data_IF_752002294960
#
_entry.id   IF_752002294960
#
_cell.length_a   1.000
_cell.length_b   1.000
_cell.length_c   1.000
_cell.angle_alpha   90.00
_cell.angle_beta   90.00
_cell.angle_gamma   90.00
#
_symmetry.space_group_name_H-M   'P 1'
#
loop_
_entity.id
_entity.type
_entity.pdbx_description
1 polymer ?
#
# COMPACT_ATOMS: atom_id res chain seq x y z
N UNK A 1 -21.82 -16.28 7.43
CA UNK A 1 -21.12 -15.21 7.92
C UNK A 1 -20.81 -14.85 9.25
N UNK A 2 -19.22 -13.93 9.08
CA UNK A 2 -19.04 -13.97 10.68
C UNK A 2 -20.08 -12.84 11.14
N UNK A 3 -19.91 -13.51 12.67
CA UNK A 3 -21.13 -12.83 13.85
C UNK A 3 -20.08 -11.32 14.27
N UNK A 4 -20.48 -10.57 13.30
CA UNK A 4 -20.13 -9.50 13.93
C UNK A 4 -21.89 -8.08 13.68
N UNK A 5 -21.37 -7.21 14.88
CA UNK A 5 -22.59 -6.23 14.69
C UNK A 5 -22.93 -5.66 13.83
N UNK A 6 -22.54 -5.90 12.38
CA UNK A 6 -23.42 -5.59 11.36
C UNK A 6 -24.19 -6.58 10.82
N UNK A 7 -23.82 -7.50 10.80
CA UNK A 7 -24.34 -8.82 10.53
C UNK A 7 -25.72 -9.53 11.83
N UNK A 8 -25.54 -8.84 12.62
CA UNK A 8 -26.74 -9.17 13.42
C UNK A 8 -27.40 -8.12 13.49
N UNK A 9 -27.41 -7.13 12.67
CA UNK A 9 -28.75 -6.29 11.83
C UNK A 9 -29.66 -6.98 11.57
N UNK A 10 -31.00 -7.01 11.80
CA UNK A 10 -32.37 -7.33 11.11
C UNK A 10 -32.18 -7.54 10.15
N UNK A 11 -32.10 -6.70 9.23
CA UNK A 11 -32.26 -6.32 7.70
C UNK A 11 -30.98 -7.04 6.91
N UNK A 12 -30.21 -7.18 7.61
CA UNK A 12 -28.87 -8.02 7.10
C UNK A 12 -29.24 -9.39 5.97
N UNK A 13 -29.67 -10.15 6.75
CA UNK A 13 -29.72 -11.85 6.22
C UNK A 13 -30.88 -11.53 5.10
N UNK A 14 -31.92 -11.16 5.07
CA UNK A 14 -33.69 -10.88 4.24
C UNK A 14 -32.74 -10.02 3.30
N UNK A 15 -31.63 -8.65 3.41
CA UNK A 15 -31.08 -8.32 2.04
C UNK A 15 -30.14 -8.91 1.31
N UNK A 16 -29.26 -10.03 2.19
CA UNK A 16 -28.88 -10.92 0.97
C UNK A 16 -29.45 -11.80 0.16
N UNK A 17 -30.14 -11.98 1.32
CA UNK A 17 -30.93 -13.24 0.38
C UNK A 17 -31.69 -12.89 -0.99
N UNK A 18 -31.94 -11.26 -0.32
CA UNK A 18 -32.91 -10.66 -1.98
C UNK A 18 -32.05 -10.33 -3.04
N UNK A 19 -30.84 -10.43 -2.93
CA UNK A 19 -30.15 -9.94 -3.54
C UNK A 19 -29.24 -11.49 -4.67
N UNK A 20 -28.96 -12.14 -4.10
CA UNK A 20 -28.85 -13.36 -4.07
C UNK A 20 -30.02 -14.11 -4.92
N UNK A 21 -31.04 -13.79 -4.89
CA UNK A 21 -32.33 -14.21 -5.37
C UNK A 21 -32.68 -13.99 -6.65
N UNK A 22 -32.51 -12.29 -6.77
CA UNK A 22 -32.46 -11.74 -7.96
C UNK A 22 -31.10 -12.06 -8.93
N UNK A 23 -29.87 -12.32 -8.28
CA UNK A 23 -28.70 -13.04 -9.05
C UNK A 23 -29.67 -14.37 -10.01
N UNK A 24 -29.82 -15.09 -9.11
CA UNK A 24 -30.28 -16.53 -9.63
C UNK A 24 -30.99 -16.36 -10.55
N UNK A 25 -31.86 -15.63 -10.54
CA UNK A 25 -33.32 -15.29 -11.23
C UNK A 25 -33.16 -14.51 -12.75
N UNK A 26 -31.87 -14.46 -12.89
CA UNK A 26 -31.52 -12.97 -13.88
C UNK A 26 -31.90 -11.74 -14.30
N UNK A 27 -32.24 -11.04 -12.94
CA UNK A 27 -33.11 -10.36 -12.69
C UNK A 27 -31.95 -9.11 -12.88
N UNK A 28 -30.69 -9.26 -12.88
CA UNK A 28 -29.47 -8.40 -12.36
C UNK A 28 -28.70 -8.57 -13.97
N UNK A 29 -29.12 -7.78 -14.82
CA UNK A 29 -28.81 -7.15 -16.43
C UNK A 29 -27.01 -7.87 -16.65
N UNK A 30 -26.62 -8.59 -16.61
CA UNK A 30 -25.44 -9.20 -17.46
C UNK A 30 -25.46 -8.67 -18.52
N UNK A 31 -24.98 -7.71 -18.83
CA UNK A 31 -25.03 -7.00 -20.45
C UNK A 31 -24.09 -8.42 -21.07
N UNK A 32 -25.59 -8.77 -22.01
CA UNK A 32 -24.83 -9.93 -22.93
C UNK A 32 -23.85 -9.20 -24.11
N UNK A 33 -22.78 -9.28 -24.24
CA UNK A 33 -22.46 -8.58 -25.47
C UNK A 33 -21.92 -7.95 -26.41
N UNK A 34 -22.76 -7.19 -26.49
CA UNK A 34 -22.91 -5.39 -27.24
C UNK A 34 -21.97 -4.14 -26.87
N UNK A 35 -22.18 -3.38 -25.58
CA UNK A 35 -21.89 -2.66 -24.89
C UNK A 35 -20.80 -3.02 -23.68
N UNK A 36 -19.19 -2.36 -24.28
CA UNK A 36 -18.03 -2.65 -23.40
C UNK A 36 -18.05 -2.79 -21.68
N UNK A 37 -19.35 -2.14 -21.68
CA UNK A 37 -19.31 -1.87 -20.02
C UNK A 37 -20.90 -1.57 -19.55
N UNK A 38 -21.00 -2.55 -18.10
CA UNK A 38 -22.71 -2.78 -17.91
C UNK A 38 -22.90 -1.32 -16.89
N UNK A 39 -24.29 -1.27 -17.52
CA UNK A 39 -24.76 0.36 -16.79
C UNK A 39 -25.48 -0.14 -15.45
N UNK A 40 -25.41 0.65 -14.77
CA UNK A 40 -25.77 0.42 -12.68
C UNK A 40 -27.15 0.09 -13.08
N UNK A 41 -28.15 -1.08 -12.45
CA UNK A 41 -29.22 -1.44 -12.76
C UNK A 41 -29.83 0.28 -11.58
N UNK A 42 -30.89 0.21 -11.72
CA UNK A 42 -31.76 1.22 -10.69
C UNK A 42 -32.38 1.05 -9.44
N UNK A 43 -32.16 -0.41 -9.06
CA UNK A 43 -31.59 -0.55 -7.44
C UNK A 43 -30.23 -0.15 -7.08
N UNK A 44 -29.43 -0.29 -7.65
CA UNK A 44 -28.02 -0.24 -7.59
C UNK A 44 -27.55 1.07 -7.45
N UNK A 45 -28.13 2.08 -8.29
CA UNK A 45 -27.98 3.13 -8.59
C UNK A 45 -28.53 4.23 -6.89
N UNK A 46 -29.90 3.79 -6.81
CA UNK A 46 -30.34 4.49 -4.99
C UNK A 46 -28.97 3.71 -3.99
N UNK A 47 -28.79 2.35 -4.22
CA UNK A 47 -27.90 2.26 -2.80
C UNK A 47 -26.19 3.00 -3.08
N UNK A 48 -26.11 3.02 -4.47
CA UNK A 48 -24.76 4.03 -4.72
C UNK A 48 -24.93 5.17 -4.27
N UNK A 49 -25.98 6.34 -4.49
CA UNK A 49 -26.40 7.44 -4.04
C UNK A 49 -26.04 7.36 -2.90
N UNK A 50 -26.75 6.98 -1.61
CA UNK A 50 -27.02 6.81 0.04
C UNK A 50 -25.62 6.34 0.02
N UNK A 51 -24.69 5.47 -0.62
CA UNK A 51 -23.17 4.94 0.39
C UNK A 51 -22.65 6.56 0.04
N UNK A 52 -22.71 7.65 -1.21
CA UNK A 52 -22.05 8.27 -1.61
C UNK A 52 -21.92 9.81 -0.83
N UNK A 53 -23.32 10.33 -0.39
CA UNK A 53 -24.25 11.01 0.04
C UNK A 53 -23.23 11.17 1.47
N UNK A 54 -22.48 12.26 1.71
CA UNK A 54 -21.71 12.64 2.74
C UNK A 54 -22.64 13.18 3.89
N UNK A 55 -23.82 13.48 3.63
CA UNK A 55 -24.65 13.73 4.90
C UNK A 55 -25.08 12.92 5.78
N UNK A 56 -25.20 11.16 5.00
CA UNK A 56 -25.63 10.20 5.23
C UNK A 56 -24.35 9.99 6.50
N UNK A 57 -25.56 9.30 7.67
CA UNK A 57 -24.60 8.95 8.94
C UNK A 57 -24.07 7.41 8.50
N UNK A 58 -22.66 8.07 9.31
CA UNK A 58 -21.71 6.63 8.45
C UNK A 58 -22.09 5.03 8.75
N UNK A 59 -22.72 4.72 9.54
CA UNK A 59 -23.31 3.52 10.09
C UNK A 59 -24.45 2.77 9.16
N UNK A 60 -25.28 3.91 7.90
CA UNK A 60 -25.15 3.51 6.72
C UNK A 60 -24.70 3.31 5.84
N UNK A 61 -23.29 3.46 5.68
CA UNK A 61 -22.39 3.27 4.85
C UNK A 61 -21.63 1.89 5.16
N UNK A 62 -21.24 1.94 6.57
CA UNK A 62 -20.89 0.94 6.78
C UNK A 62 -22.23 -0.48 6.92
N UNK A 63 -23.09 -0.25 6.95
CA UNK A 63 -24.02 -1.34 6.85
C UNK A 63 -24.32 -2.02 5.13
N UNK A 64 -24.43 -0.84 4.50
CA UNK A 64 -24.60 -0.90 2.63
C UNK A 64 -23.09 -1.65 2.69
N UNK A 65 -21.83 -1.59 2.51
CA UNK A 65 -20.56 -1.95 2.72
C UNK A 65 -20.64 -2.91 3.10
N UNK A 66 -20.93 -3.70 4.15
CA UNK A 66 -21.06 -5.11 4.57
C UNK A 66 -21.72 -5.75 4.30
N UNK A 67 -22.80 -5.44 3.41
CA UNK A 67 -23.56 -5.94 2.30
C UNK A 67 -23.09 -6.52 1.42
N UNK A 68 -22.38 -5.45 0.64
CA UNK A 68 -21.52 -5.76 -0.70
C UNK A 68 -20.50 -6.87 -0.39
N UNK A 69 -20.13 -6.96 0.49
CA UNK A 69 -18.66 -7.76 0.72
C UNK A 69 -19.18 -9.29 0.74
N UNK A 70 -20.55 -9.73 1.54
CA UNK A 70 -21.89 -10.70 1.44
C UNK A 70 -22.26 -11.19 -0.10
N UNK A 71 -22.26 -10.04 -0.63
CA UNK A 71 -22.89 -9.91 -2.26
C UNK A 71 -21.67 -9.50 -2.80
N UNK A 72 -20.19 -10.06 -3.44
CA UNK A 72 -19.56 -9.15 -3.59
C UNK A 72 -19.50 -9.43 -5.46
N UNK A 73 -20.02 -10.74 -6.06
CA UNK A 73 -20.00 -11.03 -6.89
C UNK A 73 -21.27 -10.20 -7.98
N UNK A 74 -21.72 -9.69 -7.67
CA UNK A 74 -23.27 -9.00 -7.54
C UNK A 74 -22.97 -7.67 -7.99
N UNK A 75 -22.02 -7.78 -7.12
CA UNK A 75 -21.79 -5.76 -7.60
C UNK A 75 -20.52 -5.98 -8.32
N UNK A 76 -19.81 -6.90 -8.89
CA UNK A 76 -18.26 -7.33 -9.39
C UNK A 76 -17.95 -6.38 -10.54
N UNK A 77 -19.33 -7.20 -11.73
CA UNK A 77 -19.41 -6.00 -12.87
C UNK A 77 -19.60 -4.66 -12.73
N UNK A 78 -19.86 -4.11 -12.14
CA UNK A 78 -19.95 -2.92 -11.45
C UNK A 78 -18.74 -2.24 -10.93
N UNK A 79 -17.77 -2.58 -10.52
CA UNK A 79 -16.67 -2.50 -9.95
C UNK A 79 -16.11 -0.95 -10.24
N UNK A 80 -15.87 -0.52 -11.20
CA UNK A 80 -15.83 1.04 -11.96
C UNK A 80 -16.26 1.86 -11.12
N UNK A 81 -17.30 1.97 -10.68
CA UNK A 81 -18.49 2.62 -9.65
C UNK A 81 -18.49 3.19 -8.74
N UNK A 82 -17.62 1.57 -8.24
CA UNK A 82 -17.83 1.22 -6.65
C UNK A 82 -16.33 1.38 -5.99
N UNK A 83 -15.22 1.69 -6.97
CA UNK A 83 -14.03 1.49 -6.30
C UNK A 83 -13.97 3.33 -5.71
N UNK A 84 -14.17 4.02 -5.88
CA UNK A 84 -14.32 5.39 -5.56
C UNK A 84 -14.82 5.88 -4.07
N UNK A 85 -16.14 5.20 -4.12
CA UNK A 85 -17.03 5.50 -2.67
C UNK A 85 -16.38 4.73 -1.79
N UNK A 86 -16.23 3.23 -1.89
CA UNK A 86 -15.29 2.73 -1.08
C UNK A 86 -13.99 2.61 -0.70
N UNK A 87 -13.06 3.28 -1.37
CA UNK A 87 -11.81 3.87 -0.93
C UNK A 87 -12.24 5.32 -0.29
N UNK A 88 -12.83 6.24 -0.30
CA UNK A 88 -13.54 7.31 0.46
C UNK A 88 -13.66 6.62 1.73
N UNK A 89 -14.72 5.72 1.95
CA UNK A 89 -15.08 5.46 3.36
C UNK A 89 -14.20 4.69 4.04
N UNK A 90 -12.99 3.65 3.32
CA UNK A 90 -12.20 3.49 4.16
C UNK A 90 -10.97 4.75 4.52
N UNK A 91 -10.72 5.95 3.64
CA UNK A 91 -10.26 6.82 4.28
C UNK A 91 -11.03 7.48 5.27
N UNK A 92 -12.37 7.50 5.84
CA UNK A 92 -12.76 7.84 6.86
C UNK A 92 -12.86 7.23 7.78
N UNK A 93 -12.90 5.71 7.73
CA UNK A 93 -12.60 4.28 8.76
C UNK A 93 -11.32 5.05 9.86
N UNK A 94 -10.00 5.36 8.67
CA UNK A 94 -9.05 5.84 9.27
C UNK A 94 -8.93 6.99 10.16
N UNK A 95 -9.80 8.11 9.74
CA UNK A 95 -9.81 9.37 10.40
C UNK A 95 -10.63 9.44 11.69
N UNK A 96 -11.61 8.65 11.56
CA UNK A 96 -12.24 8.33 13.17
C UNK A 96 -12.00 7.32 14.07
N UNK A 97 -11.27 6.21 13.46
CA UNK A 97 -10.50 5.43 14.17
C UNK A 97 -8.91 5.53 14.52
N UNK A 98 -9.16 5.23 15.63
CA UNK A 98 -7.94 5.64 16.56
C UNK A 98 -6.77 3.92 16.69
N UNK A 99 -7.82 2.55 16.38
CA UNK A 99 -7.89 1.47 16.27
C UNK A 99 -6.90 1.29 14.64
N UNK A 100 -5.91 0.63 14.78
CA UNK A 100 -5.51 0.65 13.01
C UNK A 100 -6.19 -0.40 12.65
N UNK A 101 -5.33 -1.05 11.53
CA UNK A 101 -6.15 -1.81 10.72
C UNK A 101 -7.25 -2.84 11.10
N UNK A 102 -8.30 -2.54 11.37
CA UNK A 102 -9.47 -3.20 11.95
C UNK A 102 -9.82 -4.49 10.63
N UNK A 103 -10.57 -5.35 10.93
CA UNK A 103 -10.93 -6.42 10.51
C UNK A 103 -12.02 -5.97 9.20
N UNK A 104 -12.79 -5.25 9.31
CA UNK A 104 -13.66 -4.59 8.22
C UNK A 104 -13.00 -3.96 7.57
N UNK A 105 -12.21 -3.35 7.29
CA UNK A 105 -10.75 -2.69 6.43
C UNK A 105 -10.32 -3.80 5.94
N UNK A 106 -10.10 -4.65 6.58
CA UNK A 106 -9.21 -5.95 5.45
C UNK A 106 -10.42 -6.50 4.74
N UNK A 107 -11.33 -7.08 5.15
CA UNK A 107 -12.52 -7.52 4.42
C UNK A 107 -12.48 -6.35 3.21
N UNK A 108 -13.30 -5.54 3.38
CA UNK A 108 -13.48 -4.28 2.44
C UNK A 108 -12.06 -4.14 1.25
N UNK A 109 -10.78 -4.28 1.82
CA UNK A 109 -9.60 -4.40 0.93
C UNK A 109 -9.69 -5.92 -0.01
N UNK A 110 -9.62 -6.41 0.64
CA UNK A 110 -9.98 -8.32 0.04
C UNK A 110 -11.15 -7.92 -1.23
N UNK A 111 -11.97 -7.46 -1.12
CA UNK A 111 -12.63 -6.93 -2.04
C UNK A 111 -12.62 -6.21 -3.12
N UNK A 112 -12.15 -5.39 -2.85
CA UNK A 112 -11.40 -4.07 -3.64
C UNK A 112 -10.54 -4.69 -4.41
N UNK A 113 -8.98 -5.95 -4.04
CA UNK A 113 -8.01 -6.59 -4.68
C UNK A 113 -9.10 -8.05 -5.58
N UNK A 114 -9.72 -8.31 -4.96
CA UNK A 114 -10.76 -8.94 -6.03
C UNK A 114 -11.46 -8.63 -7.25
N UNK A 115 -11.78 -7.34 -7.24
CA UNK A 115 -12.12 -6.57 -7.89
C UNK A 115 -11.31 -6.00 -9.45
N UNK A 116 -9.85 -6.11 -8.99
CA UNK A 116 -8.73 -5.21 -9.96
C UNK A 116 -8.89 -5.40 -11.22
N UNK A 117 -9.25 -6.82 -11.37
CA UNK A 117 -9.24 -7.31 -13.20
C UNK A 117 -10.55 -6.54 -13.94
N UNK A 118 -11.37 -6.32 -13.18
CA UNK A 118 -12.70 -5.63 -13.26
C UNK A 118 -12.44 -4.21 -13.80
N UNK A 119 -11.79 -3.27 -12.69
CA UNK A 119 -11.48 -1.91 -12.93
C UNK A 119 -10.35 -2.01 -11.84
N UNK A 120 -9.64 -0.96 -12.33
CA UNK A 120 -8.61 0.06 -11.50
C UNK A 120 -8.85 1.39 -11.16
N UNK A 121 -8.64 1.72 -9.87
CA UNK A 121 -8.75 3.40 -9.68
C UNK A 121 -8.61 4.80 -10.95
N UNK A 122 -9.84 5.60 -10.84
CA UNK A 122 -9.63 6.54 -11.97
C UNK A 122 -7.98 7.53 -11.59
N UNK A 123 -7.53 7.84 -12.56
CA UNK A 123 -6.57 8.97 -12.24
C UNK A 123 -7.28 9.94 -11.43
N UNK A 124 -8.27 10.64 -11.50
CA UNK A 124 -9.39 11.51 -10.89
C UNK A 124 -8.88 10.88 -9.28
N UNK A 125 -8.87 9.83 -9.37
CA UNK A 125 -8.97 9.32 -7.39
C UNK A 125 -7.56 8.83 -7.18
N UNK A 126 -6.63 9.41 -7.40
CA UNK A 126 -5.16 9.17 -7.16
C UNK A 126 -4.98 10.03 -5.86
N UNK A 127 -5.58 10.90 -5.43
CA UNK A 127 -5.79 11.84 -4.15
C UNK A 127 -6.23 10.69 -2.97
N UNK A 128 -7.31 9.82 -3.11
CA UNK A 128 -7.81 9.09 -2.62
C UNK A 128 -7.23 7.46 -2.27
N UNK A 129 -6.67 7.19 -3.25
CA UNK A 129 -5.83 5.93 -3.22
C UNK A 129 -4.09 6.06 -2.76
N UNK A 130 -3.90 7.07 -2.97
CA UNK A 130 -2.60 7.61 -1.84
C UNK A 130 -3.05 7.62 -0.35
N UNK A 131 -3.86 8.53 -0.08
CA UNK A 131 -4.53 8.50 1.42
C UNK A 131 -4.89 7.32 1.89
N UNK A 132 -5.24 6.06 1.08
CA UNK A 132 -5.65 4.85 1.72
C UNK A 132 -4.20 4.13 1.91
N UNK A 133 -3.05 4.15 0.70
CA UNK A 133 -2.16 3.63 0.73
C UNK A 133 -1.51 4.13 2.21
N UNK A 134 -1.21 5.39 2.50
CA UNK A 134 -0.74 6.23 3.24
C UNK A 134 -1.23 5.87 5.03
N UNK A 135 -2.71 5.48 4.76
CA UNK A 135 -3.06 5.13 5.94
C UNK A 135 -2.87 3.09 6.08
N UNK A 136 -2.82 2.88 5.38
CA UNK A 136 -2.24 1.41 5.34
C UNK A 136 -0.61 1.26 5.77
N UNK A 137 -0.16 1.95 5.33
CA UNK A 137 1.35 1.93 5.84
C UNK A 137 1.60 2.12 6.93
N UNK A 138 1.11 3.34 7.55
CA UNK A 138 1.21 4.14 9.11
C UNK A 138 0.50 2.72 9.98
N UNK A 139 -0.53 2.35 9.89
CA UNK A 139 -1.41 1.42 10.59
C UNK A 139 -0.64 -0.13 10.49
N UNK A 140 0.46 -0.74 9.48
CA UNK A 140 0.15 -1.70 9.47
C UNK A 140 1.04 -2.47 10.36
N UNK A 141 1.85 -1.83 11.36
CA UNK A 141 2.68 -2.39 12.75
C UNK A 141 1.24 -2.66 13.44
N UNK A 142 1.36 -3.92 14.29
CA UNK A 142 0.75 -4.90 15.30
C UNK A 142 1.58 -5.72 16.07
N UNK A 143 1.02 -5.60 17.06
CA UNK A 143 1.64 -6.96 18.58
C UNK A 143 1.90 -8.07 17.95
N UNK A 144 0.62 -8.74 17.48
CA UNK A 144 0.50 -9.99 17.13
C UNK A 144 1.37 -9.67 15.39
N UNK A 145 2.37 -10.54 15.48
CA UNK A 145 3.60 -10.81 14.34
C UNK A 145 2.81 -11.74 12.87
N UNK A 146 1.61 -12.01 13.50
CA UNK A 146 1.14 -13.11 12.39
C UNK A 146 0.04 -11.98 11.55
N UNK A 147 -0.60 -11.45 12.45
CA UNK A 147 -1.24 -10.09 11.73
C UNK A 147 -0.58 -9.16 10.79
N UNK A 148 0.28 -8.13 11.46
CA UNK A 148 1.51 -7.50 11.22
C UNK A 148 1.81 -8.22 9.71
N UNK A 149 2.08 -9.50 9.56
CA UNK A 149 2.30 -10.26 8.16
C UNK A 149 1.54 -10.39 7.19
N UNK A 150 0.02 -10.82 7.46
CA UNK A 150 -0.63 -10.61 7.00
C UNK A 150 -1.27 -9.18 6.26
N UNK A 151 -0.73 -8.28 7.10
CA UNK A 151 -1.21 -6.74 6.86
C UNK A 151 -0.26 -6.74 5.73
N UNK A 152 0.92 -6.96 5.90
CA UNK A 152 2.09 -6.41 4.95
C UNK A 152 1.80 -7.10 3.34
N UNK A 153 1.10 -8.42 3.42
CA UNK A 153 0.82 -9.37 2.77
C UNK A 153 -0.70 -8.32 1.82
N UNK A 154 -1.08 -8.23 2.74
CA UNK A 154 -2.29 -7.83 1.53
C UNK A 154 -2.42 -6.26 1.16
N UNK A 155 -1.45 -5.36 1.69
CA UNK A 155 -0.59 -3.90 1.31
C UNK A 155 0.37 -4.76 -0.08
N UNK A 156 1.65 -5.61 0.17
CA UNK A 156 1.97 -6.12 -1.08
C UNK A 156 1.03 -6.38 -2.22
N UNK A 157 -0.29 -7.44 -2.15
CA UNK A 157 -1.09 -7.71 -3.54
C UNK A 157 -1.79 -5.99 -3.64
N UNK A 158 -2.06 -5.46 -2.93
CA UNK A 158 -2.70 -4.00 -3.54
C UNK A 158 -1.85 -3.24 -4.22
N UNK A 159 -0.12 -3.02 -3.29
CA UNK A 159 0.51 -1.98 -4.28
C UNK A 159 0.66 -3.38 -5.83
N UNK A 160 0.58 -4.63 -6.07
CA UNK A 160 1.02 -5.46 -7.18
C UNK A 160 -0.03 -5.03 -7.92
N UNK A 161 -1.13 -5.11 -8.10
CA UNK A 161 -2.67 -4.82 -8.39
C UNK A 161 -2.77 -2.82 -8.96
N UNK A 162 -2.48 -2.33 -8.26
CA UNK A 162 -2.32 -0.76 -8.53
C UNK A 162 -1.33 0.09 -8.70
N UNK A 163 -0.27 -0.28 -8.93
CA UNK A 163 1.71 -0.17 -9.24
C UNK A 163 1.64 1.15 -10.05
N UNK A 164 0.53 1.38 -10.88
CA UNK A 164 0.14 2.56 -12.06
C UNK A 164 -0.05 3.91 -11.47
N UNK A 165 -0.96 3.41 -10.18
CA UNK A 165 -2.05 4.99 -9.71
C UNK A 165 -0.91 4.89 -8.54
N UNK A 166 -0.02 4.58 -7.79
CA UNK A 166 0.56 4.31 -6.13
C UNK A 166 1.83 5.75 -6.30
N UNK A 167 1.79 6.39 -5.70
CA UNK A 167 3.04 7.13 -5.52
C UNK A 167 3.95 6.43 -4.65
N UNK A 168 5.16 6.68 -4.36
CA UNK A 168 5.88 6.20 -2.80
C UNK A 168 5.49 7.36 -1.78
N UNK A 169 4.62 6.41 -0.37
CA UNK A 169 4.24 7.57 0.83
C UNK A 169 6.36 7.83 1.81
N UNK A 170 6.51 8.47 1.14
CA UNK A 170 7.94 9.13 1.04
C UNK A 170 8.91 9.29 2.92
N UNK A 171 7.35 10.28 3.39
CA UNK A 171 7.90 10.79 4.43
C UNK A 171 7.30 9.49 5.56
N UNK A 172 6.46 8.74 5.46
CA UNK A 172 5.98 8.15 6.12
C UNK A 172 6.91 6.24 6.18
N UNK A 173 7.58 5.71 5.37
CA UNK A 173 8.39 5.78 5.03
C UNK A 173 9.58 5.93 5.71
N UNK A 174 10.53 7.29 5.63
CA UNK A 174 11.60 7.67 6.37
C UNK A 174 11.18 7.82 7.92
N UNK A 175 10.03 7.84 8.48
CA UNK A 175 10.00 7.94 9.63
C UNK A 175 10.07 6.36 10.44
N UNK A 176 9.18 5.40 10.06
CA UNK A 176 9.59 4.34 9.98
C UNK A 176 10.96 3.48 10.12
N UNK A 177 11.69 3.71 8.97
CA UNK A 177 13.09 3.55 8.97
C UNK A 177 14.06 4.36 9.51
N UNK A 178 13.38 5.60 10.50
CA UNK A 178 14.42 6.45 11.22
C UNK A 178 14.50 6.03 12.75
N UNK A 179 13.66 5.20 13.36
CA UNK A 179 12.97 4.95 14.70
C UNK A 179 14.74 4.88 15.15
N UNK A 180 15.09 5.29 16.02
CA UNK A 180 15.64 5.31 16.89
C UNK A 180 16.14 3.85 17.90
N UNK A 181 15.08 4.01 18.67
CA UNK A 181 14.55 2.57 19.51
C UNK A 181 14.88 1.20 18.96
N UNK A 182 16.46 0.81 18.67
CA UNK A 182 17.16 -0.86 18.35
C UNK A 182 16.32 -1.85 18.54
N UNK A 183 15.39 -2.15 19.74
CA UNK A 183 14.44 -3.08 19.87
C UNK A 183 13.02 -3.03 19.17
N UNK A 184 12.67 -1.73 18.78
CA UNK A 184 11.42 -0.96 17.89
C UNK A 184 11.36 -2.22 16.56
N UNK A 185 10.39 -2.89 16.55
CA UNK A 185 10.40 -3.54 15.26
C UNK A 185 9.98 -2.75 13.63
N UNK A 186 9.74 -1.76 14.44
CA UNK A 186 9.25 -0.47 12.96
C UNK A 186 10.36 -0.63 12.09
N UNK A 187 11.56 -0.48 12.37
CA UNK A 187 12.58 -0.33 11.49
C UNK A 187 12.40 -1.55 10.62
N UNK A 188 12.16 -2.79 10.79
CA UNK A 188 12.14 -3.85 9.96
C UNK A 188 10.60 -3.88 9.33
N UNK A 189 9.55 -3.31 9.78
CA UNK A 189 8.25 -3.19 8.59
C UNK A 189 8.63 -1.98 7.93
N UNK A 190 9.44 -0.86 7.73
CA UNK A 190 9.67 0.31 7.00
C UNK A 190 10.04 -0.57 6.02
N UNK A 191 11.33 -0.93 6.40
CA UNK A 191 12.16 -1.16 5.44
C UNK A 191 11.59 -2.93 4.54
N UNK A 192 10.74 -3.56 4.99
CA UNK A 192 9.85 -4.20 4.06
C UNK A 192 8.70 -3.62 3.44
N UNK A 193 8.67 -3.02 3.94
CA UNK A 193 7.33 -1.78 3.15
C UNK A 193 8.07 -0.80 1.63
N UNK A 194 9.45 -0.75 2.02
CA UNK A 194 10.64 0.05 0.85
C UNK A 194 10.80 -1.31 -0.10
N UNK A 195 10.48 -2.66 0.30
CA UNK A 195 10.68 -3.76 -0.44
C UNK A 195 9.89 -4.09 -1.79
N UNK A 196 8.72 -3.91 -0.41
CA UNK A 196 7.38 -4.32 -1.45
C UNK A 196 7.39 -2.99 -2.96
N UNK A 197 7.44 -1.71 -2.48
CA UNK A 197 7.24 -0.83 -3.11
C UNK A 197 8.60 -1.05 -4.58
N UNK A 198 9.74 -1.69 -3.99
CA UNK A 198 10.79 -1.84 -4.97
C UNK A 198 10.74 -3.17 -5.85
N UNK A 199 10.41 -3.89 -5.65
CA UNK A 199 9.31 -5.10 -5.88
C UNK A 199 8.61 -4.97 -6.61
N UNK A 200 7.97 -3.71 -7.37
CA UNK A 200 6.98 -3.34 -8.56
C UNK A 200 7.63 -2.12 -9.11
N UNK A 201 9.17 -1.52 -8.94
CA UNK A 201 9.70 -0.34 -9.37
C UNK A 201 9.48 0.75 -9.16
N UNK A 202 9.03 1.04 -7.78
CA UNK A 202 8.25 2.20 -7.28
C UNK A 202 9.60 2.57 -6.60
N UNK A 203 10.01 3.42 -6.84
CA UNK A 203 11.59 4.14 -5.83
C UNK A 203 10.42 4.47 -4.60
N UNK A 204 11.43 4.73 -3.37
CA UNK A 204 11.01 4.74 -2.06
C UNK A 204 11.09 6.13 -2.04
N UNK A 205 11.48 7.06 -2.86
CA UNK A 205 11.38 8.88 -2.74
C UNK A 205 10.83 9.08 -3.99
N UNK A 206 10.25 10.02 -3.13
CA UNK A 206 9.24 10.74 -4.57
C UNK A 206 9.92 11.66 -5.25
N UNK A 207 10.24 12.09 -6.63
CA UNK A 207 10.84 12.44 -7.56
C UNK A 207 9.98 13.09 -7.99
N UNK A 208 9.67 14.84 -7.87
CA UNK A 208 8.71 14.99 -8.57
C UNK A 208 8.70 15.56 -10.09
N UNK A 209 7.82 15.62 -11.11
CA UNK A 209 8.27 15.29 -12.40
C UNK A 209 8.91 16.39 -12.55
N UNK A 210 10.14 16.67 -13.23
CA UNK A 210 10.84 17.83 -13.84
C UNK A 210 9.73 18.56 -14.57
N UNK A 211 8.96 20.13 -14.16
CA UNK A 211 8.07 20.86 -14.67
C UNK A 211 8.66 20.86 -16.08
N UNK A 212 8.03 20.02 -17.27
CA UNK A 212 7.78 20.36 -18.42
C UNK A 212 7.12 21.31 -18.63
N UNK A 213 7.25 22.98 -18.99
CA UNK A 213 6.37 23.61 -19.04
C UNK A 213 5.97 24.52 -17.86
N UNK A 214 5.15 25.49 -18.08
CA UNK A 214 4.72 27.04 -16.90
C UNK A 214 3.91 26.16 -15.92
N UNK A 215 3.36 25.05 -16.29
CA UNK A 215 2.40 24.51 -14.94
C UNK A 215 3.18 24.29 -13.68
N UNK A 216 2.54 25.04 -12.54
CA UNK A 216 2.90 24.63 -11.03
C UNK A 216 3.78 23.53 -11.27
N UNK A 217 4.69 22.93 -10.65
CA UNK A 217 4.91 21.71 -9.96
C UNK A 217 3.41 21.19 -9.18
N UNK A 218 2.79 19.74 -9.97
CA UNK A 218 1.93 19.15 -9.26
C UNK A 218 2.57 18.89 -8.02
N UNK A 219 2.17 19.27 -7.30
CA UNK A 219 2.00 19.50 -5.26
C UNK A 219 1.36 17.91 -5.36
N UNK A 220 1.91 16.93 -5.45
CA UNK A 220 1.46 15.70 -5.47
C UNK A 220 1.17 15.61 -3.65
N UNK A 221 0.21 15.96 -3.21
CA UNK A 221 -0.12 16.18 -1.67
C UNK A 221 -0.13 14.78 -1.30
N UNK A 222 0.65 15.11 -0.78
CA UNK A 222 0.64 13.85 0.86
C UNK A 222 0.25 15.01 1.97
N UNK A 223 -1.12 14.73 1.94
CA UNK A 223 -1.99 16.10 3.10
C UNK A 223 -1.53 15.30 4.50
N UNK A 224 -1.25 14.31 5.10
CA UNK A 224 -0.52 13.67 6.14
C UNK A 224 1.01 13.99 6.49
N UNK A 225 1.83 14.81 5.16
CA UNK A 225 3.43 14.85 5.64
C UNK A 225 3.53 16.27 4.41
N UNK A 226 3.59 17.37 5.36
CA UNK A 226 4.66 18.20 4.56
C UNK A 226 6.09 17.04 4.00
N UNK A 227 6.47 17.25 3.09
CA UNK A 227 7.97 17.06 2.90
C UNK A 227 8.68 18.05 3.64
N UNK A 228 9.44 17.32 4.63
CA UNK A 228 10.08 18.38 5.09
C UNK A 228 10.93 18.69 4.16
N UNK A 229 11.57 20.05 3.67
CA UNK A 229 12.39 20.60 2.83
C UNK A 229 13.85 19.57 2.74
N UNK A 230 14.41 19.19 3.87
CA UNK A 230 15.72 18.45 3.77
C UNK A 230 15.65 17.35 3.84
N UNK A 231 14.40 16.40 3.11
CA UNK A 231 14.48 15.12 2.68
C UNK A 231 15.11 14.89 1.19
N UNK A 232 16.33 14.66 1.31
CA UNK A 232 16.82 14.55 -0.07
C UNK A 232 17.30 12.66 -0.27
N UNK A 233 16.77 11.92 -1.11
CA UNK A 233 17.40 10.89 -1.93
C UNK A 233 18.62 10.23 -0.68
N UNK A 234 19.85 11.27 -1.10
CA UNK A 234 20.91 11.28 0.08
C UNK A 234 20.12 10.76 1.81
N UNK A 235 19.63 11.51 2.01
CA UNK A 235 19.25 11.34 3.82
C UNK A 235 18.54 10.32 3.89
N UNK A 236 18.04 10.23 2.60
CA UNK A 236 16.94 8.63 2.70
C UNK A 236 17.70 7.31 2.34
N UNK A 237 18.78 7.48 1.25
CA UNK A 237 19.80 6.31 1.64
C UNK A 237 20.10 6.22 2.75
N UNK A 238 21.22 7.25 3.33
CA UNK A 238 21.90 7.10 4.52
C UNK A 238 21.10 6.69 5.75
N UNK A 239 19.71 6.70 5.53
CA UNK A 239 18.34 5.98 7.06
C UNK A 239 18.85 4.80 6.47
N UNK A 240 18.50 4.35 5.32
CA UNK A 240 18.21 2.65 4.97
C UNK A 240 19.70 2.02 5.18
N UNK A 241 20.86 2.56 4.81
CA UNK A 241 22.31 2.31 5.18
C UNK A 241 22.85 2.47 6.94
N UNK A 242 22.38 3.25 7.35
CA UNK A 242 22.59 3.18 9.41
C UNK A 242 21.48 1.89 9.48
N UNK A 243 20.78 1.64 8.97
CA UNK A 243 19.85 0.23 9.51
C UNK A 243 20.62 -1.09 9.23
N UNK A 244 21.39 -1.00 8.34
CA UNK A 244 22.78 -1.80 7.89
C UNK A 244 23.66 -1.83 9.44
N UNK A 245 23.96 -0.94 9.91
CA UNK A 245 24.81 -1.28 11.23
C UNK A 245 23.66 -1.34 12.60
N UNK A 246 22.15 -1.63 12.71
CA UNK A 246 21.94 -2.59 13.87
C UNK A 246 22.22 -4.12 13.72
N UNK A 247 22.04 -4.04 15.30
CA UNK A 247 22.40 -5.62 15.93
C UNK A 247 21.35 -6.59 15.60
N UNK A 248 20.19 -6.52 14.95
CA UNK A 248 19.37 -7.47 14.67
C UNK A 248 19.38 -7.98 13.18
N UNK A 249 19.89 -9.60 13.19
CA UNK A 249 20.03 -9.68 12.10
C UNK A 249 18.83 -9.52 10.87
N UNK A 250 17.59 -9.50 11.06
CA UNK A 250 16.34 -9.26 10.72
C UNK A 250 16.57 -7.76 10.12
N UNK A 251 17.01 -7.13 10.46
CA UNK A 251 16.95 -5.50 10.12
C UNK A 251 18.10 -5.36 9.34
N UNK A 252 19.08 -5.80 9.76
CA UNK A 252 20.35 -5.09 8.61
C UNK A 252 20.78 -6.19 7.47
N UNK A 253 20.34 -7.31 7.79
CA UNK A 253 19.94 -7.80 6.53
C UNK A 253 18.56 -7.44 5.45
N UNK A 254 17.45 -7.09 6.18
CA UNK A 254 16.65 -6.50 5.44
C UNK A 254 16.93 -5.13 4.61
N UNK A 255 18.06 -3.95 5.67
CA UNK A 255 18.35 -2.88 4.80
C UNK A 255 19.22 -3.53 3.71
N UNK A 256 20.12 -4.43 3.57
CA UNK A 256 21.27 -4.87 2.88
C UNK A 256 20.43 -5.27 1.31
N UNK A 257 19.47 -6.01 1.68
CA UNK A 257 18.44 -6.77 0.57
C UNK A 257 17.69 -5.44 0.35
N UNK A 258 17.19 -4.63 0.95
CA UNK A 258 16.13 -3.39 0.06
C UNK A 258 17.24 -2.38 -0.44
N UNK A 259 19.02 -2.40 -0.28
CA UNK A 259 19.64 -1.48 -0.92
C UNK A 259 20.49 -2.28 -2.58
N UNK A 260 20.35 -3.66 -1.91
CA UNK A 260 20.22 -4.21 -3.21
C UNK A 260 19.45 -4.27 -4.49
N UNK A 261 17.98 -4.31 -4.12
CA UNK A 261 16.67 -3.85 -5.17
C UNK A 261 16.88 -2.72 -5.54
N UNK A 262 16.84 -1.54 -4.76
CA UNK A 262 17.07 -0.08 -5.24
C UNK A 262 18.27 -0.18 -5.93
N UNK A 263 19.60 -0.57 -5.86
CA UNK A 263 20.23 -0.42 -6.77
C UNK A 263 19.86 -1.39 -8.29
N UNK A 264 19.42 -2.10 -8.27
CA UNK A 264 18.61 -3.19 -9.05
C UNK A 264 17.55 -1.86 -10.00
N UNK A 265 16.58 -1.30 -9.27
CA UNK A 265 15.58 -0.45 -9.94
C UNK A 265 16.11 0.92 -10.35
N UNK A 266 17.16 1.29 -9.83
CA UNK A 266 17.87 2.50 -10.16
C UNK A 266 18.60 2.02 -11.64
N UNK A 267 19.51 0.96 -11.87
CA UNK A 267 20.10 0.01 -12.83
C UNK A 267 18.82 0.22 -13.96
N UNK A 268 17.98 -0.75 -13.74
CA UNK A 268 16.69 -0.74 -14.46
C UNK A 268 16.49 0.75 -15.32
N UNK A 269 15.69 1.76 -14.21
CA UNK A 269 15.61 2.80 -14.85
C UNK A 269 16.54 3.58 -15.38
N UNK A 270 17.58 3.55 -15.77
CA UNK A 270 19.08 4.14 -15.87
C UNK A 270 19.25 5.53 -15.17
N UNK A 271 19.20 5.16 -13.54
CA UNK A 271 19.88 6.48 -13.00
C UNK A 271 20.88 6.20 -12.18
N UNK A 272 21.98 6.98 -12.04
CA UNK A 272 23.08 7.08 -11.42
C UNK A 272 22.96 6.41 -9.96
N UNK A 273 23.88 4.87 -9.59
CA UNK A 273 24.14 4.73 -8.33
C UNK A 273 25.51 5.21 -7.64
N UNK A 274 26.40 5.53 -8.61
CA UNK A 274 27.71 6.01 -7.86
C UNK A 274 27.38 6.70 -6.60
N UNK A 275 26.63 7.27 -5.88
CA UNK A 275 27.05 8.20 -4.84
C UNK A 275 26.03 7.07 -3.83
N UNK A 276 25.09 6.59 -4.40
CA UNK A 276 24.82 5.02 -3.44
C UNK A 276 26.15 3.74 -2.73
N UNK A 277 26.61 3.74 -3.78
CA UNK A 277 27.77 2.87 -3.97
C UNK A 277 28.92 3.01 -2.87
N UNK A 278 29.14 4.86 -3.03
CA UNK A 278 30.13 5.25 -2.26
C UNK A 278 29.74 5.29 -0.47
N UNK A 279 28.76 5.94 -0.39
CA UNK A 279 28.03 5.67 0.69
C UNK A 279 27.97 4.12 1.10
N UNK A 280 27.80 3.09 0.51
CA UNK A 280 27.71 1.56 0.69
C UNK A 280 28.81 1.51 1.31
N UNK A 281 29.92 1.38 0.66
CA UNK A 281 31.37 1.92 0.94
C UNK A 281 31.66 1.82 2.16
N UNK A 282 31.48 3.05 2.36
CA UNK A 282 32.21 3.45 3.93
C UNK A 282 31.49 2.67 4.89
N UNK A 283 30.25 1.77 4.90
CA UNK A 283 29.34 1.20 5.92
C UNK A 283 30.06 -0.11 5.50
N UNK A 284 30.61 -0.75 4.46
CA UNK A 284 31.32 -2.07 4.59
C UNK A 284 32.37 -2.05 4.76
N UNK A 285 33.74 -0.65 5.04
CA UNK A 285 34.75 -0.37 5.47
C UNK A 285 34.59 -0.52 6.96
N UNK A 286 33.54 -0.36 7.58
CA UNK A 286 33.48 0.12 8.90
C UNK A 286 33.21 -0.98 9.19
N UNK A 287 32.40 -1.98 8.83
CA UNK A 287 31.96 -3.63 9.25
C UNK A 287 33.27 -4.21 9.35
N UNK A 288 34.42 -4.15 8.60
CA UNK A 288 35.52 -5.08 8.62
C UNK A 288 36.51 -4.35 9.42
N UNK A 289 36.24 -3.03 9.71
CA UNK A 289 37.29 -2.06 10.90
C UNK A 289 36.45 -2.67 12.29
N UNK A 290 35.70 -2.91 12.49
CA UNK A 290 35.15 -3.53 13.66
C UNK A 290 35.17 -5.14 14.20
N UNK A 291 36.01 -5.48 13.04
CA UNK A 291 35.46 -7.33 13.23
C UNK A 291 34.56 -8.12 12.92
N UNK A 292 33.35 -7.64 12.42
CA UNK A 292 31.81 -7.92 12.22
C UNK A 292 31.59 -8.71 11.31
N UNK A 293 32.92 -9.35 10.90
CA UNK A 293 32.94 -10.24 9.82
C UNK A 293 31.13 -11.19 9.41
N UNK A 294 31.10 -11.94 10.20
CA UNK A 294 29.42 -12.07 9.74
C UNK A 294 28.20 -11.66 9.76
N UNK A 295 28.45 -10.55 10.01
CA UNK A 295 27.20 -9.32 9.71
C UNK A 295 27.70 -8.47 8.46
N UNK A 296 29.06 -8.32 8.33
CA UNK A 296 29.51 -8.46 6.75
C UNK A 296 29.05 -9.18 5.82
N UNK A 297 29.57 -10.56 5.85
CA UNK A 297 29.22 -11.57 5.00
C UNK A 297 27.90 -11.35 4.75
N UNK A 298 26.75 -11.64 6.16
CA UNK A 298 25.35 -11.50 5.81
C UNK A 298 24.42 -10.61 4.98
N UNK A 299 25.43 -9.03 4.83
CA UNK A 299 24.72 -7.94 4.08
C UNK A 299 25.10 -8.20 2.98
N UNK A 300 26.59 -8.89 2.50
CA UNK A 300 26.68 -8.76 1.09
C UNK A 300 25.98 -9.65 0.38
N UNK A 301 25.93 -10.76 1.27
CA UNK A 301 25.06 -11.61 0.51
C UNK A 301 23.62 -11.50 0.36
N UNK A 302 22.75 -10.69 1.17
CA UNK A 302 21.25 -9.66 0.87
C UNK A 302 21.35 -9.30 -0.05
N UNK A 303 22.35 -8.16 -0.56
CA UNK A 303 22.49 -7.64 -1.37
C UNK A 303 22.59 -8.30 -2.76
N UNK A 304 23.81 -9.04 -2.72
CA UNK A 304 23.49 -9.79 -4.06
C UNK A 304 22.64 -10.37 -4.95
N UNK A 305 21.65 -11.07 -4.02
CA UNK A 305 20.52 -11.57 -4.48
C UNK A 305 19.75 -10.64 -5.34
N UNK A 306 19.80 -9.78 -5.11
CA UNK A 306 18.96 -8.87 -6.32
C UNK A 306 19.99 -7.98 -7.19
N UNK A 307 21.37 -7.43 -6.79
CA UNK A 307 22.48 -6.55 -7.50
C UNK A 307 23.82 -7.54 -7.37
N UNK A 308 23.60 -8.77 -8.33
CA UNK A 308 24.96 -9.21 -8.15
C UNK A 308 26.82 -8.92 -8.93
N UNK A 309 26.08 -7.60 -9.13
CA UNK A 309 27.68 -7.08 -9.42
C UNK A 309 28.12 -6.25 -8.28
N UNK A 310 27.21 -6.44 -7.05
CA UNK A 310 28.12 -5.66 -6.09
C UNK A 310 28.89 -6.54 -5.45
N UNK A 311 29.74 -7.82 -5.78
CA UNK A 311 30.80 -8.44 -5.53
C UNK A 311 31.89 -8.17 -6.04
N UNK A 312 31.85 -7.75 -7.18
CA UNK A 312 33.23 -7.16 -7.91
C UNK A 312 33.52 -5.63 -7.44
N UNK A 313 32.75 -5.32 -6.60
CA UNK A 313 32.56 -3.62 -6.38
C UNK A 313 33.32 -3.18 -4.80
N UNK A 314 33.09 -4.79 -4.50
CA UNK A 314 33.47 -4.76 -2.52
C UNK A 314 34.78 -5.94 -2.72
#
# INVERSE_FOLDING_TARGET
>A
MEIDELNLHPCMVPMVCLLKHMETNGLIPINDHILQTPEMPPWMIFMYKKFSDPLISFNITLFLMRLIIHTHTIFKPYARYWLTPIIHMCNQMFENSSEGVNTFIIDTIVILLSWHKQAIPSELDSIAVQRLIEYLFSNCSHRNVIVMKSNLDLIKKLIECWKERIHSPTVILYKLISEPDLKSKQNAIGLSLIGILLANEILPYYVPPTPTGNLPPVTTGSILSTIPNDLTEDKFNDTILRNMKNTYRNIYAAAAEVIGMLLNVKKLKNESTQRLLEQLSLILKWHNSQGLSDTYVTCIYSMQKHYPLIVDKT
#
